data_IF_862555213091
#
_entry.id   IF_862555213091
#
_cell.length_a   1.000
_cell.length_b   1.000
_cell.length_c   1.000
_cell.angle_alpha   90.00
_cell.angle_beta   90.00
_cell.angle_gamma   90.00
#
_symmetry.space_group_name_H-M   'P 1'
#
loop_
_entity.id
_entity.type
_entity.pdbx_description
1 polymer ?
#
# COMPACT_ATOMS: atom_id res chain seq x y z
N UNK A 1 8.21 -16.66 -17.51
CA UNK A 1 8.81 -16.01 -16.45
C UNK A 1 7.96 -14.91 -16.13
N UNK A 2 7.92 -15.14 -15.01
CA UNK A 2 7.16 -14.11 -14.01
C UNK A 2 8.55 -12.97 -13.51
N UNK A 3 7.57 -11.70 -13.33
CA UNK A 3 8.47 -10.49 -12.95
C UNK A 3 7.73 -9.99 -11.99
N UNK A 4 8.87 -9.91 -10.93
CA UNK A 4 8.00 -9.41 -9.63
C UNK A 4 8.49 -7.98 -9.59
N UNK A 5 7.79 -7.05 -9.44
CA UNK A 5 8.59 -5.87 -8.94
C UNK A 5 7.99 -5.65 -7.81
N UNK A 6 9.15 -5.35 -6.77
CA UNK A 6 8.71 -4.50 -5.72
C UNK A 6 8.99 -3.17 -5.19
N UNK A 7 8.12 -2.79 -4.54
CA UNK A 7 8.11 -1.10 -4.18
C UNK A 7 7.78 -1.06 -3.00
N UNK A 8 8.51 -0.57 -1.94
CA UNK A 8 8.25 -0.72 -0.22
C UNK A 8 8.10 0.54 -0.01
N UNK A 9 6.93 0.96 0.61
CA UNK A 9 6.53 2.48 0.97
C UNK A 9 5.37 2.19 2.42
N UNK A 10 5.30 3.27 2.89
CA UNK A 10 4.68 3.23 4.19
C UNK A 10 3.54 4.12 4.21
N UNK A 11 2.44 3.50 4.46
CA UNK A 11 0.76 4.12 4.57
C UNK A 11 0.35 4.15 5.67
N UNK A 12 -0.08 4.97 5.67
CA UNK A 12 -1.08 5.46 6.82
C UNK A 12 -2.41 4.48 6.79
N UNK A 13 -2.98 4.10 7.59
CA UNK A 13 -4.04 3.24 7.91
C UNK A 13 -5.07 4.42 7.99
N UNK A 14 -6.55 4.27 7.52
CA UNK A 14 -7.12 5.40 7.68
C UNK A 14 -8.56 4.72 7.67
N UNK A 15 -9.57 5.40 8.50
CA UNK A 15 -10.37 3.98 8.57
C UNK A 15 -11.73 3.95 7.17
N UNK A 16 -12.41 3.20 7.10
CA UNK A 16 -13.36 2.98 5.86
C UNK A 16 -14.53 3.25 6.48
N UNK A 17 -14.67 4.54 6.68
CA UNK A 17 -16.04 4.95 7.35
C UNK A 17 -17.04 3.98 8.46
N UNK A 18 -17.98 3.34 8.49
CA UNK A 18 -18.55 2.60 9.60
C UNK A 18 -18.04 0.83 9.79
N UNK A 19 -17.37 0.55 9.15
CA UNK A 19 -16.88 -1.04 8.58
C UNK A 19 -15.71 -0.87 9.72
N UNK A 20 -15.55 -2.21 9.84
CA UNK A 20 -13.98 -2.25 10.37
C UNK A 20 -12.74 -2.06 10.12
N UNK A 21 -12.55 -1.80 8.79
CA UNK A 21 -11.95 -2.14 7.55
C UNK A 21 -11.36 -0.78 7.57
N UNK A 22 -9.61 -1.28 7.48
CA UNK A 22 -8.91 -0.23 7.44
C UNK A 22 -8.54 -0.14 5.79
N UNK A 23 -8.42 1.23 5.55
CA UNK A 23 -8.10 0.99 4.01
C UNK A 23 -6.39 1.88 3.98
N UNK A 24 -5.64 1.77 3.20
CA UNK A 24 -4.32 2.46 2.64
C UNK A 24 -4.39 3.16 1.27
N UNK A 25 -3.90 4.43 0.98
CA UNK A 25 -3.95 4.56 -0.10
C UNK A 25 -2.63 4.04 -0.64
N UNK A 26 -2.32 3.64 -1.86
CA UNK A 26 -0.87 3.25 -2.87
C UNK A 26 -0.75 4.80 -3.29
N UNK A 27 0.89 5.36 -2.91
CA UNK A 27 0.93 6.67 -3.28
C UNK A 27 1.07 6.80 -4.95
N UNK A 28 0.80 8.19 -5.41
CA UNK A 28 1.13 8.03 -7.02
C UNK A 28 2.25 7.46 -7.33
N UNK A 29 3.30 8.21 -7.16
CA UNK A 29 4.63 7.56 -6.88
C UNK A 29 5.18 6.20 -7.48
N UNK A 30 4.28 5.72 -6.28
CA UNK A 30 4.55 4.06 -6.38
C UNK A 30 3.60 3.59 -7.63
N UNK A 31 2.64 3.87 -8.11
CA UNK A 31 1.65 3.41 -9.34
C UNK A 31 2.35 3.83 -10.66
N UNK A 32 3.09 5.03 -10.47
CA UNK A 32 4.02 5.09 -12.01
C UNK A 32 4.97 4.07 -11.91
N UNK A 33 6.06 4.13 -10.90
CA UNK A 33 6.99 3.37 -10.94
C UNK A 33 6.96 1.95 -11.36
N UNK A 34 5.59 1.37 -11.24
CA UNK A 34 5.12 -0.05 -11.91
C UNK A 34 4.34 -0.07 -12.18
N UNK A 35 3.84 0.59 -12.76
CA UNK A 35 2.61 1.07 -13.51
C UNK A 35 1.41 0.30 -13.25
N UNK A 36 0.93 0.96 -11.74
CA UNK A 36 -0.43 -0.26 -11.27
C UNK A 36 -1.42 0.56 -12.25
N UNK A 37 -2.33 -0.15 -12.57
CA UNK A 37 -3.87 0.63 -13.12
C UNK A 37 -5.09 -0.16 -12.40
N UNK A 38 -5.88 0.97 -12.70
CA UNK A 38 -7.24 0.23 -11.72
C UNK A 38 -7.64 -0.89 -12.18
N UNK A 39 -7.89 -1.90 -11.12
CA UNK A 39 -8.45 -3.38 -11.81
C UNK A 39 -6.89 -4.17 -11.37
N UNK A 40 -5.62 -3.95 -11.11
CA UNK A 40 -4.64 -4.48 -11.44
C UNK A 40 -4.74 -5.36 -10.04
N UNK A 41 -4.30 -6.39 -9.78
CA UNK A 41 -4.18 -7.29 -8.24
C UNK A 41 -2.47 -7.31 -7.92
N UNK A 42 -2.59 -6.86 -6.43
CA UNK A 42 -1.44 -6.73 -6.00
C UNK A 42 -1.20 -7.51 -4.86
N UNK A 43 -0.05 -8.40 -4.25
CA UNK A 43 -0.04 -9.05 -3.27
C UNK A 43 0.82 -8.09 -2.47
N UNK A 44 -0.10 -7.86 -1.50
CA UNK A 44 0.12 -7.19 0.08
C UNK A 44 0.90 -7.76 0.93
N UNK A 45 2.08 -7.19 1.71
CA UNK A 45 2.14 -7.73 2.92
C UNK A 45 2.24 -6.87 3.53
N UNK A 46 1.95 -7.36 5.22
CA UNK A 46 1.67 -6.07 6.31
C UNK A 46 3.04 -6.30 7.45
N UNK A 47 3.40 -5.18 7.84
CA UNK A 47 4.40 -4.62 8.79
C UNK A 47 3.97 -3.69 9.50
N UNK A 48 3.47 -3.40 11.04
CA UNK A 48 3.26 -2.60 11.84
C UNK A 48 4.78 -1.98 12.35
N UNK A 49 4.57 -1.11 11.96
CA UNK A 49 5.74 0.10 12.14
C UNK A 49 5.46 0.84 13.14
N UNK A 50 5.81 1.51 14.55
CA UNK A 50 5.61 2.34 15.83
C UNK A 50 7.00 3.56 15.76
N UNK A 51 5.89 4.48 14.82
CA UNK A 51 7.06 5.90 14.76
C UNK A 51 7.36 6.23 16.25
N UNK A 52 8.05 6.08 16.87
CA UNK A 52 8.79 6.84 18.13
C UNK A 52 8.72 8.52 17.91
N UNK A 53 8.25 9.20 18.96
CA UNK A 53 8.38 10.64 19.20
C UNK A 53 9.17 10.87 20.22
N UNK A 54 10.63 11.30 19.76
CA UNK A 54 11.66 11.73 21.06
C UNK A 54 11.16 13.23 21.30
#
# INVERSE_FOLDING_TARGET
MEHIEEVPFIGKLRSAGKSRSLIVTVPKEVCDIIKLNDGDYVQISIKRIRLQKT
#
